data_IF_928995877500
#
_entry.id   IF_928995877500
#
_cell.length_a   1.000
_cell.length_b   1.000
_cell.length_c   1.000
_cell.angle_alpha   90.00
_cell.angle_beta   90.00
_cell.angle_gamma   90.00
#
_symmetry.space_group_name_H-M   'P 1'
#
loop_
_entity.id
_entity.type
_entity.pdbx_description
1 polymer ?
#
# COMPACT_ATOMS: atom_id res chain seq x y z
N UNK A 1 -2.81 -23.97 22.31
CA UNK A 1 -1.64 -23.70 21.65
C UNK A 1 -1.65 -23.04 20.05
N UNK A 2 -3.19 -23.36 19.46
CA UNK A 2 -2.92 -22.96 17.94
C UNK A 2 -3.56 -21.57 17.98
N UNK A 3 -5.10 -20.70 18.46
CA UNK A 3 -6.13 -20.26 18.56
C UNK A 3 -5.28 -18.48 18.76
N UNK A 4 -3.65 -18.62 19.24
CA UNK A 4 -3.40 -17.32 19.46
C UNK A 4 -2.34 -17.16 18.42
N UNK A 5 -1.76 -18.02 17.84
CA UNK A 5 -1.22 -17.99 16.24
C UNK A 5 -1.48 -17.46 14.91
N UNK A 6 -2.86 -18.09 14.96
CA UNK A 6 -4.46 -17.52 14.24
C UNK A 6 -4.85 -15.87 14.19
N UNK A 7 -4.89 -15.81 15.50
CA UNK A 7 -5.29 -14.21 15.90
C UNK A 7 -4.01 -13.32 15.07
N UNK A 8 -2.94 -13.26 15.97
CA UNK A 8 -1.91 -12.86 14.87
C UNK A 8 -1.83 -12.55 14.10
N UNK A 9 -2.25 -13.37 13.08
CA UNK A 9 -1.82 -13.61 11.49
C UNK A 9 -2.78 -12.46 10.85
N UNK A 10 -3.98 -12.80 11.27
CA UNK A 10 -5.25 -12.26 11.10
C UNK A 10 -4.96 -10.61 11.54
N UNK A 11 -4.37 -10.42 12.57
CA UNK A 11 -4.31 -8.63 12.75
C UNK A 11 -3.03 -8.26 11.87
N UNK A 12 -2.52 -8.80 11.81
CA UNK A 12 -1.17 -8.58 10.25
C UNK A 12 -2.00 -8.04 9.48
N UNK A 13 -2.20 -9.05 8.79
CA UNK A 13 -3.38 -8.75 7.58
C UNK A 13 -4.09 -7.40 7.48
N UNK A 14 -4.86 -7.79 8.63
CA UNK A 14 -5.60 -6.46 8.88
C UNK A 14 -4.86 -4.82 8.50
N UNK A 15 -3.84 -5.61 9.20
CA UNK A 15 -2.73 -3.96 9.25
C UNK A 15 -2.56 -3.84 7.76
N UNK A 16 -1.86 -4.36 7.26
CA UNK A 16 -1.65 -4.51 5.35
C UNK A 16 -2.44 -3.85 4.86
N UNK A 17 -3.84 -4.87 5.07
CA UNK A 17 -5.13 -4.35 4.19
C UNK A 17 -4.69 -2.81 4.52
N UNK A 18 -4.86 -2.05 5.71
CA UNK A 18 -5.21 -0.72 6.38
C UNK A 18 -4.32 0.01 5.58
N UNK A 19 -2.94 -0.29 6.11
CA UNK A 19 -1.62 0.32 4.99
C UNK A 19 -1.91 0.31 3.40
N UNK A 20 -2.22 -0.69 2.41
CA UNK A 20 -2.88 -0.66 1.16
C UNK A 20 -3.80 0.62 1.06
N UNK A 21 -5.24 0.70 2.08
CA UNK A 21 -6.22 1.67 1.64
C UNK A 21 -5.48 3.17 1.99
N UNK A 22 -4.80 2.98 2.91
CA UNK A 22 -4.35 4.60 2.64
C UNK A 22 -3.28 5.16 2.43
N UNK A 23 -2.11 4.26 1.53
CA UNK A 23 -1.57 4.31 0.37
C UNK A 23 -2.09 4.47 -0.93
N UNK A 24 -3.60 4.25 -1.23
CA UNK A 24 -4.01 4.17 -2.28
C UNK A 24 -4.20 5.20 -2.18
N UNK A 25 -5.32 6.04 -0.80
CA UNK A 25 -5.88 6.97 -0.56
C UNK A 25 -4.90 8.40 -0.94
N UNK A 26 -3.55 8.13 -0.73
CA UNK A 26 -2.65 9.00 -0.92
C UNK A 26 -2.07 9.23 -2.42
N UNK A 27 -1.99 7.93 -2.63
CA UNK A 27 -1.53 7.91 -4.27
C UNK A 27 -3.22 8.63 -5.11
N UNK A 28 -3.63 8.66 -4.50
CA UNK A 28 -5.40 9.16 -5.68
C UNK A 28 -5.09 10.20 -5.40
N UNK A 29 -4.91 10.92 -4.67
CA UNK A 29 -4.60 12.32 -4.12
C UNK A 29 -3.34 13.13 -4.87
N UNK A 30 -1.93 12.34 -4.16
CA UNK A 30 -1.21 13.06 -4.86
C UNK A 30 -0.61 12.84 -6.15
N UNK A 31 -1.30 12.06 -7.26
CA UNK A 31 -1.02 11.87 -8.52
C UNK A 31 -1.49 12.86 -9.18
N UNK A 32 -3.03 13.44 -8.96
CA UNK A 32 -3.26 14.72 -9.42
C UNK A 32 -2.91 15.82 -9.35
N UNK A 33 -2.18 15.95 -7.77
CA UNK A 33 -1.56 17.04 -7.20
C UNK A 33 -0.15 17.41 -8.21
N UNK A 34 0.39 16.42 -8.26
CA UNK A 34 2.02 16.38 -9.03
C UNK A 34 1.87 16.52 -10.63
N UNK A 35 0.44 16.58 -10.81
CA UNK A 35 0.37 17.05 -12.61
C UNK A 35 -0.11 17.86 -12.78
N UNK A 36 -0.93 18.49 -11.90
CA UNK A 36 -1.95 19.81 -11.84
C UNK A 36 -0.99 20.93 -11.83
N UNK A 37 0.69 20.62 -11.04
CA UNK A 37 1.63 21.98 -10.71
C UNK A 37 2.64 21.95 -11.63
N UNK A 38 2.74 23.25 -12.06
CA UNK A 38 4.08 23.77 -13.15
C UNK A 38 4.96 23.18 -12.08
N UNK A 39 6.23 22.58 -13.23
CA UNK A 39 7.06 21.67 -13.15
C UNK A 39 6.84 20.08 -11.85
N UNK A 40 5.80 19.79 -11.39
CA UNK A 40 5.73 19.50 -10.66
C UNK A 40 6.36 17.51 -11.16
N UNK A 41 5.96 16.84 -12.15
CA UNK A 41 6.46 16.28 -12.50
C UNK A 41 7.92 15.81 -12.69
N UNK A 42 8.78 17.16 -13.26
CA UNK A 42 10.23 16.98 -13.16
C UNK A 42 10.89 16.70 -11.58
N UNK A 43 10.13 17.57 -10.48
CA UNK A 43 10.55 17.55 -9.66
C UNK A 43 10.32 16.13 -8.53
N UNK A 44 8.53 15.26 -9.00
CA UNK A 44 7.98 14.71 -7.87
C UNK A 44 8.42 13.71 -8.24
N UNK A 45 8.96 13.20 -9.86
CA UNK A 45 8.73 12.08 -10.39
C UNK A 45 9.08 10.85 -9.30
N UNK A 46 10.04 10.73 -8.97
CA UNK A 46 10.88 9.90 -8.04
C UNK A 46 9.78 9.30 -6.88
N UNK A 47 8.94 10.27 -6.54
CA UNK A 47 8.18 10.54 -5.33
C UNK A 47 7.08 9.31 -5.71
N UNK A 48 6.42 10.33 -7.21
CA UNK A 48 5.40 9.28 -7.91
C UNK A 48 5.75 7.68 -7.73
N UNK A 49 6.90 7.12 -8.56
CA UNK A 49 7.53 6.52 -8.88
C UNK A 49 7.62 5.18 -7.51
N UNK A 50 8.00 6.12 -6.20
CA UNK A 50 8.16 5.16 -5.16
C UNK A 50 6.98 4.99 -4.43
N UNK A 51 5.85 6.05 -4.30
CA UNK A 51 4.64 5.63 -3.97
C UNK A 51 4.09 4.20 -4.74
N UNK A 52 4.12 3.75 -5.97
CA UNK A 52 3.29 3.51 -7.07
C UNK A 52 4.22 1.96 -6.62
N UNK A 53 5.30 1.95 -6.85
CA UNK A 53 6.40 0.89 -7.04
C UNK A 53 6.05 0.05 -5.54
N UNK A 54 5.77 0.97 -3.62
CA UNK A 54 5.26 0.70 -2.53
C UNK A 54 4.12 0.13 -2.61
N UNK A 55 2.81 0.77 -3.26
CA UNK A 55 1.23 0.00 -3.45
C UNK A 55 1.46 -1.27 -4.17
N UNK A 56 2.24 -1.20 -5.42
CA UNK A 56 2.13 -2.83 -6.01
C UNK A 56 2.84 -3.86 -4.69
N UNK A 57 4.21 -3.65 -4.30
CA UNK A 57 4.01 -4.12 -2.79
C UNK A 57 3.41 -4.61 -2.34
N UNK A 58 2.78 -3.65 -1.35
CA UNK A 58 1.62 -4.36 -0.73
C UNK A 58 0.38 -5.07 -1.25
N UNK A 59 0.54 -4.54 -2.74
CA UNK A 59 -0.69 -5.35 -3.46
C UNK A 59 -0.29 -7.00 -3.24
N UNK A 60 0.69 -7.49 -3.69
CA UNK A 60 1.71 -8.34 -3.69
C UNK A 60 1.55 -9.01 -2.32
N UNK A 61 2.04 -8.54 -1.33
CA UNK A 61 2.22 -8.81 0.02
C UNK A 61 1.03 -9.04 0.62
N UNK A 62 -0.49 -8.81 0.05
CA UNK A 62 -2.13 -8.81 0.55
C UNK A 62 -2.27 -10.11 0.17
N UNK A 63 -1.53 -10.55 -1.31
CA UNK A 63 -2.68 -11.51 -1.97
C UNK A 63 -1.30 -12.64 -1.01
N UNK A 64 -0.34 -12.68 -0.65
CA UNK A 64 0.66 -13.73 -0.22
C UNK A 64 -0.06 -13.98 1.28
N UNK A 65 -0.09 -12.95 1.86
CA UNK A 65 -0.71 -12.90 3.24
C UNK A 65 -2.44 -13.65 3.19
N UNK A 66 -3.04 -13.96 1.66
CA UNK A 66 -4.76 -14.23 2.27
C UNK A 66 -4.31 -15.46 2.08
N UNK A 67 -3.05 -16.06 0.90
CA UNK A 67 -3.11 -17.53 0.87
C UNK A 67 -2.58 -18.31 2.08
N UNK A 68 -2.14 -17.32 3.23
CA UNK A 68 -1.43 -17.81 4.37
C UNK A 68 -2.46 -17.98 5.99
N UNK A 69 -3.37 -17.26 5.53
CA UNK A 69 -4.16 -17.25 6.30
C UNK A 69 -6.03 -17.91 5.96
N UNK A 70 -6.22 -17.98 4.48
CA UNK A 70 -7.41 -18.96 4.23
C UNK A 70 -6.73 -20.56 4.53
#
# INVERSE_FOLDING_TARGET
>A
MVAWRIRNMTIAFQLVIFALIATSSVLVISVPLVFASPDGWSNNKNVVFSGTSLWIGLVFLVAILNSLIS
#
